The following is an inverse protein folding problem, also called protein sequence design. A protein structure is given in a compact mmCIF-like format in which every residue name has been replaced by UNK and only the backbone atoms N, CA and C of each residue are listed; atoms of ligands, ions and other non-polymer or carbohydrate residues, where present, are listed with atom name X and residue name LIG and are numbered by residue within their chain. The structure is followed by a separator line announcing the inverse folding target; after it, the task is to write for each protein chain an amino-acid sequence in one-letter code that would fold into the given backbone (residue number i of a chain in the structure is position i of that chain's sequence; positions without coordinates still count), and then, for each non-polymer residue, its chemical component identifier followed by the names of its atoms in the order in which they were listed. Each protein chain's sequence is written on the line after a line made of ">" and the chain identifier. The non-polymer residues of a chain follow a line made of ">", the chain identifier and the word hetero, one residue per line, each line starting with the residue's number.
data_IF_317042363781
#
_entry.id   IF_317042363781
#
_cell.length_a   1.000
_cell.length_b   1.000
_cell.length_c   1.000
_cell.angle_alpha   90.00
_cell.angle_beta   90.00
_cell.angle_gamma   90.00
#
_symmetry.space_group_name_H-M   'P 1'
#
loop_
_entity.id
_entity.type
_entity.pdbx_description
1 polymer ?
#
# COMPACT_ATOMS: atom_id res chain seq x y z
N UNK A 1 -25.42 -30.74 15.57
CA UNK A 1 -25.51 -29.22 16.31
C UNK A 1 -24.91 -28.40 14.75
N UNK A 2 -26.58 -27.80 14.45
CA UNK A 2 -26.10 -26.96 12.83
C UNK A 2 -25.16 -25.60 13.31
N UNK A 3 -23.85 -25.66 12.29
CA UNK A 3 -23.46 -24.14 12.87
C UNK A 3 -23.67 -23.44 12.08
N UNK A 4 -24.73 -22.52 12.87
CA UNK A 4 -25.49 -21.18 12.49
C UNK A 4 -24.31 -20.30 11.65
N UNK A 5 -24.52 -19.84 10.42
CA UNK A 5 -24.07 -19.35 9.39
C UNK A 5 -24.15 -17.74 9.78
N UNK A 6 -22.96 -17.48 10.67
CA UNK A 6 -23.12 -15.82 10.87
C UNK A 6 -23.34 -15.13 9.64
N UNK A 7 -24.06 -14.70 9.09
CA UNK A 7 -24.45 -13.72 8.24
C UNK A 7 -23.70 -12.04 8.53
N UNK A 8 -22.76 -11.85 8.19
CA UNK A 8 -21.76 -10.50 8.31
C UNK A 8 -22.60 -9.42 8.71
N UNK A 9 -22.74 -8.57 9.22
CA UNK A 9 -23.52 -7.39 9.27
C UNK A 9 -23.26 -6.32 8.04
N UNK A 10 -23.85 -5.28 8.08
CA UNK A 10 -23.95 -3.99 7.44
C UNK A 10 -22.31 -3.45 8.35
N UNK A 11 -22.16 -4.11 8.84
CA UNK A 11 -21.37 -3.05 10.31
C UNK A 11 -19.52 -3.65 9.66
N UNK A 12 -19.74 -5.15 9.77
CA UNK A 12 -18.77 -5.77 10.34
C UNK A 12 -17.37 -5.74 8.43
N UNK A 13 -18.41 -4.65 7.61
CA UNK A 13 -17.77 -4.83 5.75
C UNK A 13 -17.21 -3.27 5.81
N UNK A 14 -17.54 -2.00 7.07
CA UNK A 14 -17.11 -0.70 7.38
C UNK A 14 -15.76 -0.89 7.40
N UNK A 15 -15.05 -0.46 6.51
CA UNK A 15 -13.44 -0.32 6.34
C UNK A 15 -13.30 0.38 7.78
N UNK A 16 -13.58 1.91 7.85
CA UNK A 16 -13.38 2.52 9.55
C UNK A 16 -13.42 1.74 10.53
N UNK A 17 -14.67 0.79 10.78
CA UNK A 17 -14.33 -0.19 11.98
C UNK A 17 -13.52 -1.02 11.89
N UNK A 18 -13.32 -1.67 10.51
CA UNK A 18 -12.21 -2.47 10.64
C UNK A 18 -10.77 -1.91 10.96
N UNK A 19 -10.25 -0.39 10.64
CA UNK A 19 -9.35 -0.15 11.17
C UNK A 19 -8.92 0.15 12.28
N UNK A 20 -10.11 0.46 12.75
CA UNK A 20 -9.69 0.77 14.66
C UNK A 20 -9.90 -0.54 15.04
N UNK A 21 -10.80 -1.38 14.52
CA UNK A 21 -10.34 -2.68 15.52
C UNK A 21 -8.68 -3.20 15.40
N UNK A 22 -8.09 -2.91 14.29
CA UNK A 22 -6.44 -3.42 14.12
C UNK A 22 -5.99 -2.74 14.85
N UNK A 23 -6.02 -1.35 15.15
CA UNK A 23 -5.58 -0.16 16.13
C UNK A 23 -6.17 -0.66 17.58
N UNK A 24 -7.20 -0.91 17.89
CA UNK A 24 -7.52 -1.12 19.36
C UNK A 24 -6.78 -2.60 19.69
N UNK A 25 -6.49 -3.55 18.85
CA UNK A 25 -6.13 -5.04 18.78
C UNK A 25 -4.54 -4.43 19.75
N UNK A 26 -3.89 -3.54 18.55
CA UNK A 26 -2.22 -3.57 19.20
C UNK A 26 -2.30 -2.66 20.09
N UNK A 27 -2.96 -1.53 20.40
CA UNK A 27 -3.42 -0.73 21.80
C UNK A 27 -3.84 -1.49 22.96
N UNK A 28 -4.55 -2.38 22.50
CA UNK A 28 -4.51 -3.83 23.87
C UNK A 28 -2.78 -4.55 23.88
N UNK A 29 -2.34 -4.67 23.40
CA UNK A 29 -1.34 -5.70 23.45
C UNK A 29 -0.37 -4.68 24.06
N UNK A 30 -0.41 -3.18 24.02
CA UNK A 30 0.78 -2.49 24.57
C UNK A 30 0.20 -1.43 25.62
N UNK A 31 -0.53 -1.74 26.34
CA UNK A 31 -1.40 -1.44 27.13
C UNK A 31 -1.39 0.34 27.27
N UNK A 32 -1.96 0.52 25.83
CA UNK A 32 -1.55 1.93 25.80
C UNK A 32 -2.68 2.81 26.81
N UNK A 33 -2.14 4.00 27.09
CA UNK A 33 -2.88 4.83 28.13
C UNK A 33 -4.44 5.33 27.47
N UNK A 34 -5.19 5.32 28.19
CA UNK A 34 -6.56 5.67 27.76
C UNK A 34 -6.55 6.87 27.11
N UNK A 35 -5.58 8.00 27.36
CA UNK A 35 -6.16 9.32 26.77
C UNK A 35 -5.10 9.27 24.83
N UNK A 36 -4.03 8.75 24.94
CA UNK A 36 -3.68 8.50 24.16
C UNK A 36 -4.17 7.53 23.15
N UNK A 37 -4.88 6.74 23.64
CA UNK A 37 -5.91 5.55 22.60
C UNK A 37 -6.78 6.42 21.70
N UNK A 38 -7.53 7.25 22.76
CA UNK A 38 -8.43 8.22 22.35
C UNK A 38 -8.38 8.72 20.83
N UNK A 39 -7.24 9.48 21.39
CA UNK A 39 -6.06 10.36 20.52
C UNK A 39 -5.85 9.29 18.98
N UNK A 40 -5.31 8.60 19.63
CA UNK A 40 -4.66 8.02 17.80
C UNK A 40 -5.97 7.04 17.34
N UNK A 41 -6.93 6.75 17.92
CA UNK A 41 -8.66 6.36 17.44
C UNK A 41 -9.18 6.85 15.78
N UNK A 42 -9.13 8.48 16.57
CA UNK A 42 -9.97 9.35 15.55
C UNK A 42 -9.02 10.07 14.38
N UNK A 43 -9.21 10.28 13.73
CA UNK A 43 -8.70 11.40 12.52
C UNK A 43 -8.67 12.66 13.16
N UNK A 44 -7.58 13.45 12.96
CA UNK A 44 -7.23 14.93 12.99
C UNK A 44 -7.78 15.74 12.63
N UNK A 45 -8.13 15.77 11.35
CA UNK A 45 -8.72 16.64 10.68
C UNK A 45 -9.30 15.84 9.11
N UNK A 46 -10.65 16.68 8.72
CA UNK A 46 -11.33 16.14 7.76
C UNK A 46 -11.43 16.62 6.66
N UNK A 47 -11.75 17.16 5.71
CA UNK A 47 -12.01 17.96 4.96
C UNK A 47 -13.04 17.28 3.72
N UNK A 48 -14.02 17.77 3.49
CA UNK A 48 -15.46 17.69 2.59
C UNK A 48 -15.46 18.44 1.77
N UNK A 49 -15.44 18.56 0.51
CA UNK A 49 -15.66 19.65 -0.78
C UNK A 49 -16.23 19.13 -1.62
N UNK A 50 -17.21 20.12 -2.10
CA UNK A 50 -18.42 19.70 -3.29
C UNK A 50 -17.69 21.50 -3.95
N UNK A 51 -17.06 20.86 -5.52
CA UNK A 51 -16.36 21.45 -6.14
C UNK A 51 -17.10 21.45 -7.77
N UNK A 52 -17.51 22.15 -8.65
CA UNK A 52 -18.04 22.64 -9.80
C UNK A 52 -16.59 22.30 -11.12
N UNK A 53 -17.12 21.60 -12.01
CA UNK A 53 -16.66 21.23 -12.92
C UNK A 53 -16.85 21.85 -14.29
N UNK A 54 -16.17 22.82 -15.32
CA UNK A 54 -16.93 22.71 -16.56
C UNK A 54 -16.57 21.83 -17.33
N UNK A 55 -17.53 21.16 -18.21
CA UNK A 55 -17.57 19.96 -18.97
C UNK A 55 -17.24 20.42 -20.42
N UNK A 56 -17.07 19.46 -21.49
CA UNK A 56 -16.68 19.39 -22.68
C UNK A 56 -17.52 20.07 -23.20
N UNK A 57 -18.90 20.01 -23.20
CA UNK A 57 -20.40 20.65 -23.54
C UNK A 57 -20.49 21.71 -23.10
N UNK A 58 -19.94 22.32 -22.57
CA UNK A 58 -20.19 23.61 -21.41
C UNK A 58 -21.05 23.55 -20.22
N UNK A 59 -21.85 22.49 -19.59
CA UNK A 59 -21.89 22.24 -18.43
C UNK A 59 -21.61 22.25 -17.40
N UNK A 60 -21.98 22.30 -16.26
CA UNK A 60 -21.31 22.04 -15.09
C UNK A 60 -21.71 21.17 -14.02
N UNK A 61 -21.12 20.44 -13.89
CA UNK A 61 -20.87 19.07 -13.31
C UNK A 61 -20.61 19.50 -11.68
N UNK A 62 -20.77 18.87 -10.30
CA UNK A 62 -20.46 19.38 -9.02
C UNK A 62 -20.10 17.72 -8.70
N UNK A 63 -18.61 18.04 -8.35
CA UNK A 63 -18.03 16.78 -7.71
C UNK A 63 -17.98 16.62 -6.19
N UNK A 64 -17.91 15.48 -5.41
CA UNK A 64 -17.53 15.77 -4.05
C UNK A 64 -16.59 14.61 -3.78
N UNK A 65 -15.24 15.76 -3.03
CA UNK A 65 -13.96 15.30 -2.50
C UNK A 65 -13.86 15.08 -0.83
N UNK A 66 -12.88 14.54 -0.88
CA UNK A 66 -12.37 14.41 0.45
C UNK A 66 -11.00 14.19 0.75
N UNK A 67 -10.46 15.07 2.05
CA UNK A 67 -8.90 14.94 2.35
C UNK A 67 -8.86 14.70 4.15
N UNK A 68 -8.27 13.48 4.40
CA UNK A 68 -8.61 13.61 5.68
C UNK A 68 -7.08 13.00 6.25
N UNK A 69 -6.34 13.75 7.10
CA UNK A 69 -5.02 13.37 8.09
C UNK A 69 -5.78 12.73 9.22
N UNK A 70 -5.13 11.44 8.98
CA UNK A 70 -5.32 10.74 10.43
C UNK A 70 -4.13 11.21 12.06
N UNK A 71 -2.87 11.41 11.64
CA UNK A 71 -2.04 11.84 12.25
C UNK A 71 -1.08 12.82 11.85
N UNK A 72 -0.65 13.71 11.94
CA UNK A 72 0.37 14.84 11.96
C UNK A 72 1.75 14.74 12.83
N UNK A 73 1.76 13.55 14.09
CA UNK A 73 2.61 13.98 15.41
C UNK A 73 3.76 13.44 14.68
N UNK A 74 4.21 12.75 13.81
CA UNK A 74 5.77 12.36 13.80
C UNK A 74 6.32 13.00 12.16
N UNK A 75 5.31 13.93 11.94
CA UNK A 75 5.56 14.73 10.47
C UNK A 75 4.85 15.08 9.93
N UNK A 76 4.69 15.57 8.61
CA UNK A 76 3.40 16.03 7.68
C UNK A 76 2.94 14.42 7.51
N UNK A 77 1.65 15.02 7.16
CA UNK A 77 0.87 13.95 6.53
C UNK A 77 0.84 13.57 5.37
N UNK A 78 0.94 12.40 4.95
CA UNK A 78 1.37 11.65 3.66
C UNK A 78 0.33 10.30 3.07
N UNK A 79 -0.12 10.53 2.09
CA UNK A 79 -1.22 9.44 1.58
C UNK A 79 -1.79 9.72 0.01
N UNK A 80 -2.02 8.82 -0.47
CA UNK A 80 -2.56 8.74 -1.62
C UNK A 80 -4.31 9.44 -1.79
N UNK A 81 -4.31 10.05 -3.19
CA UNK A 81 -5.63 10.67 -3.86
C UNK A 81 -5.95 9.28 -4.59
N UNK A 82 -7.20 8.94 -4.40
CA UNK A 82 -8.27 8.03 -4.86
C UNK A 82 -9.32 8.54 -5.91
N UNK A 83 -9.57 8.72 -7.25
CA UNK A 83 -10.35 8.62 -8.38
C UNK A 83 -11.44 7.56 -8.10
N UNK A 84 -12.45 7.21 -7.24
CA UNK A 84 -13.19 6.03 -7.99
C UNK A 84 -14.89 6.39 -7.48
N UNK A 85 -15.55 6.05 -8.16
CA UNK A 85 -17.24 6.25 -8.22
C UNK A 85 -17.56 6.05 -6.67
N UNK A 86 -17.17 5.14 -6.07
CA UNK A 86 -16.97 3.75 -4.66
C UNK A 86 -16.75 5.09 -3.45
N UNK A 87 -15.57 5.74 -3.67
CA UNK A 87 -15.18 6.22 -2.71
C UNK A 87 -16.34 7.06 -1.94
N UNK A 88 -15.92 6.86 0.09
CA UNK A 88 -16.68 7.22 1.15
C UNK A 88 -15.46 7.95 2.00
N UNK A 89 -16.28 8.44 2.67
CA UNK A 89 -15.62 9.00 3.75
C UNK A 89 -15.25 7.85 4.93
N UNK A 90 -15.92 6.76 5.05
CA UNK A 90 -15.27 6.18 5.91
C UNK A 90 -14.17 5.43 5.33
N UNK A 91 -13.96 4.94 3.88
CA UNK A 91 -12.85 4.78 3.30
C UNK A 91 -11.97 5.29 2.96
N UNK A 92 -12.02 6.23 2.91
CA UNK A 92 -10.66 7.56 2.96
C UNK A 92 -10.26 7.33 4.92
N UNK A 93 -11.15 7.71 5.75
CA UNK A 93 -11.10 7.48 7.29
C UNK A 93 -10.06 6.75 7.37
N UNK A 94 -10.41 5.30 7.05
CA UNK A 94 -9.87 3.70 7.28
C UNK A 94 -8.08 4.11 6.43
N UNK A 95 -8.59 4.32 5.38
CA UNK A 95 -6.54 4.39 4.21
C UNK A 95 -6.21 5.69 4.96
N UNK A 96 -6.49 6.83 5.65
CA UNK A 96 -5.82 7.62 6.68
C UNK A 96 -4.52 6.89 7.45
N UNK A 97 -5.51 6.36 8.15
CA UNK A 97 -5.12 5.29 9.64
C UNK A 97 -4.03 4.70 8.91
N UNK A 98 -4.60 3.42 8.23
CA UNK A 98 -3.35 2.81 7.53
C UNK A 98 -1.93 3.21 7.15
N UNK A 99 -1.93 4.44 6.46
CA UNK A 99 -0.92 5.04 6.10
C UNK A 99 -0.20 5.68 7.27
N UNK A 100 -1.29 6.21 8.59
CA UNK A 100 -0.04 6.48 9.56
C UNK A 100 0.81 5.16 10.37
N UNK A 101 0.15 4.34 10.13
CA UNK A 101 0.51 2.80 10.65
C UNK A 101 1.59 2.49 9.58
N UNK A 102 2.00 2.58 8.69
CA UNK A 102 2.49 1.96 7.37
C UNK A 102 4.38 3.24 7.28
N UNK A 103 3.68 4.49 7.75
CA UNK A 103 4.64 5.61 7.72
C UNK A 103 5.43 5.49 8.93
N UNK A 104 5.00 5.10 10.07
CA UNK A 104 5.55 4.70 11.70
C UNK A 104 5.93 3.15 11.61
N UNK A 105 5.69 2.07 11.12
CA UNK A 105 6.32 1.05 10.98
C UNK A 105 7.61 1.28 10.04
N UNK A 106 7.50 2.14 8.83
CA UNK A 106 8.59 1.86 8.06
C UNK A 106 10.02 3.02 9.22
N UNK A 107 9.28 3.39 9.82
CA UNK A 107 10.48 4.65 10.57
C UNK A 107 10.75 6.09 9.49
N UNK A 108 9.76 6.54 8.53
CA UNK A 108 9.83 7.44 8.23
C UNK A 108 9.31 7.98 8.87
N UNK A 109 9.48 9.97 8.78
CA UNK A 109 9.24 11.23 9.80
C UNK A 109 7.45 11.64 8.79
N UNK A 110 6.39 10.64 8.78
CA UNK A 110 5.05 11.23 8.48
C UNK A 110 4.17 10.64 9.75
N UNK A 111 3.38 11.34 8.93
CA UNK A 111 2.08 11.09 9.29
C UNK A 111 1.14 10.24 8.51
N UNK A 112 -0.02 10.47 8.43
CA UNK A 112 -0.90 9.78 7.52
C UNK A 112 -1.84 10.26 7.27
N UNK A 113 -2.67 10.57 6.03
CA UNK A 113 -3.60 11.20 5.09
C UNK A 113 -3.82 10.12 4.22
N UNK A 114 -5.03 10.43 3.80
CA UNK A 114 -6.17 10.00 2.38
C UNK A 114 -6.58 11.16 1.62
N UNK A 115 -6.68 10.92 0.40
CA UNK A 115 -7.71 11.76 0.10
C UNK A 115 -8.19 10.88 -0.95
N UNK A 116 -9.71 11.52 -2.04
CA UNK A 116 -10.17 10.32 -3.29
C UNK A 116 -11.31 12.03 -2.97
N UNK A 117 -11.83 11.48 -4.76
CA UNK A 117 -13.03 12.20 -5.13
C UNK A 117 -13.60 10.87 -5.63
N UNK A 118 -15.14 11.19 -5.83
CA UNK A 118 -16.11 10.78 -6.02
C UNK A 118 -16.47 10.97 -8.23
N UNK A 119 -15.73 9.84 -8.15
CA UNK A 119 -15.69 10.26 -9.83
C UNK A 119 -15.19 9.16 -10.58
N UNK A 120 -15.81 8.76 -11.83
CA UNK A 120 -15.37 7.53 -12.76
C UNK A 120 -15.02 8.37 -13.73
N UNK A 121 -12.92 8.15 -13.87
CA UNK A 121 -12.48 9.09 -14.52
C UNK A 121 -12.40 8.34 -16.14
N UNK A 122 -12.91 7.14 -16.17
CA UNK A 122 -13.66 6.50 -17.67
C UNK A 122 -14.23 7.21 -18.64
N UNK A 123 -15.16 7.83 -17.61
CA UNK A 123 -15.87 8.46 -18.46
C UNK A 123 -15.73 10.12 -18.76
N UNK A 124 -14.61 10.82 -18.08
CA UNK A 124 -13.92 11.92 -18.65
C UNK A 124 -13.13 12.42 -19.31
N UNK A 125 -13.03 13.25 -20.27
CA UNK A 125 -12.10 13.50 -21.36
C UNK A 125 -10.52 13.59 -20.81
N UNK A 126 -9.63 13.81 -21.00
CA UNK A 126 -8.42 14.09 -20.49
C UNK A 126 -8.24 15.56 -19.97
N UNK A 127 -9.12 16.57 -20.47
CA UNK A 127 -9.17 18.01 -20.12
C UNK A 127 -9.96 18.02 -19.09
N UNK A 128 -10.93 17.21 -18.72
CA UNK A 128 -11.62 17.47 -17.50
C UNK A 128 -11.72 16.94 -17.09
N UNK A 129 -10.70 15.60 -16.70
CA UNK A 129 -9.95 15.12 -15.37
C UNK A 129 -8.63 16.30 -15.49
N UNK A 130 -7.92 16.83 -15.93
CA UNK A 130 -6.93 17.79 -15.63
C UNK A 130 -7.88 19.30 -15.01
N UNK A 131 -9.11 19.88 -15.45
CA UNK A 131 -10.19 20.42 -14.54
C UNK A 131 -10.63 20.21 -13.08
N UNK A 132 -11.05 18.59 -13.39
CA UNK A 132 -11.45 18.37 -12.09
C UNK A 132 -10.35 18.25 -10.84
N UNK A 133 -8.84 17.98 -11.44
CA UNK A 133 -8.06 17.62 -10.53
C UNK A 133 -7.21 18.70 -10.28
N UNK A 134 -7.37 20.34 -11.09
CA UNK A 134 -6.69 21.69 -10.54
C UNK A 134 -7.68 22.01 -9.55
N UNK A 135 -9.37 21.86 -10.24
CA UNK A 135 -10.03 22.23 -9.04
C UNK A 135 -10.10 21.77 -7.47
N UNK A 136 -9.85 20.29 -7.74
CA UNK A 136 -9.54 19.52 -6.75
C UNK A 136 -8.70 19.93 -5.52
N UNK A 137 -7.40 19.81 -6.00
CA UNK A 137 -6.25 20.53 -5.79
C UNK A 137 -6.47 22.13 -5.22
N UNK A 138 -6.89 22.91 -5.57
CA UNK A 138 -7.53 24.21 -4.81
C UNK A 138 -8.19 23.74 -3.96
N UNK A 139 -9.58 23.06 -3.88
CA UNK A 139 -10.10 23.02 -2.42
C UNK A 139 -9.89 22.38 -1.10
N UNK A 140 -8.16 21.58 -1.41
CA UNK A 140 -7.90 20.69 -0.54
C UNK A 140 -6.58 21.54 0.11
N UNK A 141 -6.14 22.58 -1.03
CA UNK A 141 -5.17 23.87 -0.43
C UNK A 141 -4.66 23.86 0.79
N UNK A 142 -6.05 24.35 1.62
CA UNK A 142 -6.13 24.44 2.90
C UNK A 142 -5.35 23.63 3.42
N UNK A 143 -5.14 21.82 3.07
CA UNK A 143 -4.72 21.56 4.40
C UNK A 143 -3.44 20.90 3.37
N UNK A 144 -3.21 20.62 2.05
CA UNK A 144 -1.83 20.25 1.63
C UNK A 144 -0.58 21.72 1.94
N UNK A 145 0.42 20.78 1.32
CA UNK A 145 1.84 21.80 1.71
C UNK A 145 2.92 20.97 1.68
N UNK A 146 4.05 21.04 1.35
CA UNK A 146 4.99 20.47 1.50
C UNK A 146 5.84 20.05 2.84
N UNK A 147 5.57 20.87 4.25
CA UNK A 147 5.53 20.66 4.94
C UNK A 147 4.38 20.49 6.24
N UNK A 148 3.18 20.27 5.50
CA UNK A 148 2.02 19.82 5.91
C UNK A 148 1.40 18.65 5.97
N UNK A 149 1.28 18.56 4.51
CA UNK A 149 0.31 17.01 3.76
C UNK A 149 0.76 17.23 2.22
N UNK A 150 1.24 15.86 2.45
CA UNK A 150 2.00 15.36 1.09
C UNK A 150 1.12 14.24 0.59
N UNK A 151 0.32 14.84 -0.84
CA UNK A 151 -0.21 14.27 -1.66
C UNK A 151 0.95 13.02 -2.75
N UNK A 152 0.10 11.71 -3.04
CA UNK A 152 0.67 10.90 -3.89
C UNK A 152 0.13 10.19 -4.91
N UNK A 153 0.15 9.57 -5.83
CA UNK A 153 -0.92 8.56 -6.56
C UNK A 153 -1.47 7.78 -5.86
N UNK A 154 -2.87 7.11 -6.53
CA UNK A 154 -3.90 5.84 -5.87
C UNK A 154 -4.33 5.09 -6.78
N UNK A 155 -5.56 4.54 -6.95
CA UNK A 155 -6.11 4.27 -7.63
C UNK A 155 -7.07 5.40 -8.66
N UNK A 156 -6.36 4.92 -9.69
CA UNK A 156 -7.15 6.33 -11.26
C UNK A 156 -6.54 7.14 -10.97
N UNK A 157 -5.58 7.72 -10.49
CA UNK A 157 -4.20 8.98 -10.18
C UNK A 157 -2.71 8.48 -10.47
N UNK A 158 -2.26 9.15 -12.15
CA UNK A 158 -1.51 9.28 -12.31
C UNK A 158 -0.34 9.80 -12.18
N UNK A 159 0.93 9.85 -12.44
CA UNK A 159 1.59 10.74 -12.44
C UNK A 159 1.82 11.82 -12.39
N UNK A 160 1.26 11.86 -13.73
CA UNK A 160 0.56 13.37 -14.44
C UNK A 160 -0.37 14.43 -13.63
N UNK A 161 -1.47 13.15 -13.29
CA UNK A 161 -2.47 14.60 -11.98
C UNK A 161 -1.72 14.45 -10.76
N UNK A 162 -0.43 13.77 -10.73
CA UNK A 162 0.46 14.57 -9.54
C UNK A 162 1.08 16.03 -10.38
N UNK A 163 1.43 15.83 -11.51
CA UNK A 163 2.08 16.95 -12.07
C UNK A 163 1.33 18.23 -12.10
N UNK A 164 0.14 17.96 -12.31
CA UNK A 164 -1.64 18.94 -12.09
C UNK A 164 -1.67 19.67 -10.80
N UNK A 165 -1.77 18.49 -9.71
CA UNK A 165 -2.19 19.06 -8.59
C UNK A 165 -0.46 19.91 -7.57
N UNK A 166 0.96 19.31 -8.67
CA UNK A 166 1.82 20.45 -8.25
C UNK A 166 2.08 21.63 -8.39
N UNK A 167 1.46 22.03 -9.69
CA UNK A 167 1.04 23.34 -10.39
C UNK A 167 0.21 23.87 -10.23
N UNK A 168 -1.08 23.69 -9.65
CA UNK A 168 -2.10 24.23 -9.33
C UNK A 168 -1.24 25.10 -8.03
N UNK A 169 -1.16 24.02 -6.83
CA UNK A 169 -0.35 25.03 -5.62
C UNK A 169 0.66 25.76 -5.86
N UNK A 170 1.64 25.45 -7.03
CA UNK A 170 2.80 26.41 -7.09
C UNK A 170 2.15 27.78 -7.47
N UNK A 171 1.26 27.59 -8.70
CA UNK A 171 0.43 28.78 -9.18
C UNK A 171 0.28 29.76 -8.21
N UNK A 172 -0.32 29.31 -7.33
CA UNK A 172 -1.12 29.70 -5.90
C UNK A 172 0.15 30.65 -5.25
N UNK A 173 0.89 30.14 -5.04
CA UNK A 173 2.20 30.71 -3.88
C UNK A 173 3.01 30.96 -4.88
N UNK A 174 3.63 31.05 -5.99
CA UNK A 174 3.60 32.18 -6.94
C UNK A 174 5.29 31.49 -7.23
N UNK A 175 5.33 30.59 -6.73
CA UNK A 175 6.70 29.47 -6.95
C UNK A 175 6.41 28.17 -7.25
N UNK A 176 7.75 27.39 -7.96
CA UNK A 176 7.58 26.10 -8.01
C UNK A 176 8.01 25.11 -6.64
N UNK A 177 7.29 24.51 -6.24
CA UNK A 177 6.97 23.64 -4.84
C UNK A 177 6.69 21.50 -5.47
N UNK A 178 8.02 21.64 -5.82
CA UNK A 178 8.14 19.95 -6.26
C UNK A 178 7.65 18.99 -5.18
N UNK A 179 8.19 19.50 -3.51
CA UNK A 179 8.03 18.86 -2.19
C UNK A 179 6.38 18.78 -2.22
N UNK A 180 5.44 20.07 -2.34
CA UNK A 180 4.30 19.57 -2.12
C UNK A 180 3.65 18.30 -2.71
N UNK A 181 3.69 17.67 -3.54
CA UNK A 181 3.59 16.10 -3.94
C UNK A 181 4.65 15.37 -4.49
N UNK A 182 4.35 13.67 -4.09
CA UNK A 182 5.50 12.78 -4.56
C UNK A 182 4.74 11.86 -5.99
N UNK A 183 5.04 10.98 -6.66
CA UNK A 183 5.11 9.97 -7.69
C UNK A 183 4.83 11.10 -8.93
N UNK A 184 5.35 11.96 -9.04
CA UNK A 184 5.71 12.70 -10.69
C UNK A 184 6.06 12.28 -11.25
N UNK A 185 6.03 12.83 -12.98
CA UNK A 185 7.02 12.65 -13.90
C UNK A 185 8.78 12.49 -13.01
N UNK A 186 9.52 12.48 -13.82
CA UNK A 186 11.21 12.48 -13.63
C UNK A 186 11.45 14.29 -14.27
N UNK A 187 10.55 14.10 -14.98
CA UNK A 187 11.08 15.61 -15.67
C UNK A 187 10.64 16.55 -14.85
N UNK A 188 9.58 16.65 -13.55
CA UNK A 188 8.87 17.70 -12.78
C UNK A 188 9.82 17.29 -11.17
N UNK A 189 10.61 16.86 -11.10
CA UNK A 189 11.23 16.63 -9.54
C UNK A 189 10.72 15.00 -8.78
N UNK A 190 10.28 13.87 -10.30
CA UNK A 190 9.78 12.38 -9.83
C UNK A 190 11.42 12.12 -9.34
N UNK A 191 11.31 11.28 -8.40
CA UNK A 191 12.06 9.95 -8.28
C UNK A 191 12.35 8.62 -9.04
N UNK A 192 13.35 8.45 -9.40
CA UNK A 192 14.10 7.40 -9.90
C UNK A 192 13.64 6.20 -9.17
N UNK A 193 13.86 5.09 -9.76
CA UNK A 193 12.69 3.65 -9.08
C UNK A 193 11.90 3.69 -8.27
N UNK A 194 10.89 4.54 -8.20
CA UNK A 194 10.33 4.92 -7.46
C UNK A 194 8.40 3.37 -8.32
N UNK A 195 8.38 3.35 -9.76
CA UNK A 195 7.76 2.88 -10.24
C UNK A 195 7.83 1.39 -9.65
N UNK A 196 9.04 0.98 -9.62
CA UNK A 196 9.89 0.10 -9.13
C UNK A 196 9.80 -0.82 -7.53
N UNK A 197 9.30 0.34 -6.65
CA UNK A 197 9.70 0.73 -5.30
C UNK A 197 8.62 -0.74 -4.28
N UNK A 198 7.70 -0.63 -4.83
CA UNK A 198 6.72 -1.66 -3.96
C UNK A 198 7.08 -3.17 -4.56
N UNK A 199 7.14 -3.38 -5.83
CA UNK A 199 7.45 -4.72 -5.60
C UNK A 199 8.91 -5.28 -5.73
N UNK A 200 9.85 -4.23 -5.83
CA UNK A 200 11.74 -4.28 -5.23
C UNK A 200 11.89 -4.89 -3.42
N UNK A 201 10.26 -3.94 -3.03
CA UNK A 201 10.16 -3.71 -1.36
C UNK A 201 9.73 -5.54 -1.44
N UNK A 202 8.66 -5.95 -1.40
CA UNK A 202 8.44 -7.45 -1.62
C UNK A 202 9.27 -8.50 -1.64
N UNK A 203 10.55 -8.09 -2.93
CA UNK A 203 11.66 -8.93 -3.23
C UNK A 203 12.96 -9.01 -2.04
N UNK A 204 13.08 -7.55 -1.48
CA UNK A 204 13.66 -7.49 -0.44
C UNK A 204 13.47 -8.15 0.93
N UNK A 205 11.88 -7.77 1.24
CA UNK A 205 11.35 -8.46 2.46
C UNK A 205 11.21 -9.94 2.33
N UNK A 206 11.06 -10.62 1.50
CA UNK A 206 11.31 -12.15 1.05
C UNK A 206 12.78 -12.53 1.02
N UNK A 207 13.66 -12.02 0.62
CA UNK A 207 14.92 -12.10 1.15
C UNK A 207 15.42 -12.05 3.02
N UNK A 208 14.81 -11.12 3.37
CA UNK A 208 14.84 -10.72 4.98
C UNK A 208 14.16 -11.78 5.47
N UNK A 209 13.30 -12.16 5.23
CA UNK A 209 12.46 -13.91 5.59
C UNK A 209 12.87 -14.71 5.78
N UNK A 210 13.22 -15.17 4.79
CA UNK A 210 14.53 -16.56 4.36
C UNK A 210 15.27 -16.40 5.27
N UNK A 211 15.77 -15.22 5.46
CA UNK A 211 17.76 -15.09 6.26
C UNK A 211 16.69 -15.12 7.77
N UNK A 212 15.94 -14.54 8.01
CA UNK A 212 15.57 -15.21 9.40
C UNK A 212 14.90 -16.43 10.36
N UNK A 213 14.69 -17.32 8.81
CA UNK A 213 14.00 -18.57 9.16
C UNK A 213 15.04 -19.69 8.53
N UNK A 214 16.47 -19.19 8.00
CA UNK A 214 17.27 -19.97 7.94
C UNK A 214 17.00 -21.10 6.17
N UNK A 215 16.35 -20.20 5.40
CA UNK A 215 15.85 -20.78 4.53
C UNK A 215 16.61 -20.25 3.07
N UNK A 216 17.09 -21.16 2.29
CA UNK A 216 17.69 -20.59 0.96
C UNK A 216 16.57 -20.14 -0.22
N UNK A 217 16.78 -18.92 -0.58
CA UNK A 217 15.75 -18.95 -1.93
C UNK A 217 16.24 -19.78 -3.32
N UNK A 218 16.62 -20.19 -3.35
CA UNK A 218 17.59 -20.98 -4.17
C UNK A 218 16.71 -22.62 -4.29
N UNK A 219 16.05 -22.84 -3.13
CA UNK A 219 15.55 -23.96 -3.24
C UNK A 219 13.47 -23.61 -2.70
N UNK A 220 13.45 -22.61 -2.93
CA UNK A 220 12.03 -22.41 -3.17
C UNK A 220 11.45 -22.24 -4.07
N UNK A 221 10.02 -22.54 -4.18
CA UNK A 221 8.73 -22.29 -4.94
C UNK A 221 8.48 -20.90 -4.84
N UNK A 222 7.92 -20.30 -5.84
CA UNK A 222 6.89 -19.54 -5.18
C UNK A 222 5.59 -19.04 -6.74
N UNK A 223 4.18 -18.81 -6.41
CA UNK A 223 2.95 -18.04 -6.90
C UNK A 223 3.04 -17.15 -5.96
N UNK A 224 3.02 -16.00 -7.33
CA UNK A 224 2.35 -14.77 -7.60
C UNK A 224 1.72 -14.31 -8.10
N UNK A 225 0.15 -13.97 -6.84
CA UNK A 225 -1.05 -13.52 -7.85
C UNK A 225 -1.08 -11.91 -7.49
N UNK A 226 -1.53 -11.61 -9.04
CA UNK A 226 -1.26 -10.34 -9.96
C UNK A 226 0.09 -10.23 -10.62
N UNK A 227 -0.09 -9.48 -11.73
CA UNK A 227 1.22 -9.53 -12.67
C UNK A 227 1.05 -8.00 -13.10
N UNK A 228 0.84 -6.93 -12.50
CA UNK A 228 0.81 -6.05 -12.88
C UNK A 228 2.21 -5.22 -12.30
N UNK A 229 1.90 -3.77 -11.22
CA UNK A 229 2.92 -3.25 -11.22
C UNK A 229 4.21 -3.65 -9.66
N UNK A 230 3.06 -4.02 -8.92
CA UNK A 230 4.04 -4.58 -7.93
C UNK A 230 4.47 -6.01 -7.98
N UNK A 231 3.53 -7.27 -8.51
CA UNK A 231 3.59 -8.46 -8.74
C UNK A 231 4.49 -9.35 -9.69
N UNK A 232 4.56 -7.98 -10.92
CA UNK A 232 5.53 -8.81 -11.97
C UNK A 232 6.59 -8.27 -12.02
N UNK A 233 7.30 -6.89 -10.94
CA UNK A 233 8.37 -6.72 -10.38
C UNK A 233 8.97 -7.68 -9.46
N UNK A 234 8.36 -7.84 -8.74
CA UNK A 234 8.36 -9.23 -7.38
C UNK A 234 8.99 -10.50 -8.14
N UNK A 235 8.06 -10.66 -8.75
CA UNK A 235 8.30 -12.04 -9.53
C UNK A 235 9.83 -11.92 -9.94
N UNK A 236 10.08 -11.07 -11.09
CA UNK A 236 11.34 -10.56 -11.83
C UNK A 236 12.39 -10.85 -10.69
N UNK A 237 12.29 -10.11 -9.68
CA UNK A 237 13.62 -9.88 -8.84
C UNK A 237 13.58 -10.77 -7.94
N UNK A 238 12.37 -11.54 -7.34
CA UNK A 238 12.71 -12.53 -6.46
C UNK A 238 13.04 -13.97 -7.71
N UNK A 239 13.14 -14.18 -8.83
CA UNK A 239 13.91 -14.89 -9.69
C UNK A 239 15.09 -14.52 -10.09
N UNK A 240 15.44 -13.19 -9.96
CA UNK A 240 16.78 -13.35 -10.62
C UNK A 240 17.45 -13.52 -9.20
N UNK A 241 17.05 -13.20 -8.03
CA UNK A 241 17.22 -14.32 -6.38
C UNK A 241 17.45 -15.44 -6.58
N UNK A 242 17.07 -16.23 -7.06
CA UNK A 242 16.77 -17.31 -7.07
C UNK A 242 15.80 -18.40 -6.95
N UNK A 243 14.64 -17.62 -6.43
CA UNK A 243 13.35 -18.38 -6.11
C UNK A 243 12.69 -18.71 -7.33
N UNK A 244 12.32 -19.90 -7.67
CA UNK A 244 11.80 -20.85 -8.50
C UNK A 244 10.09 -20.21 -8.57
N UNK A 245 10.22 -18.92 -9.46
CA UNK A 245 8.85 -19.05 -9.76
C UNK A 245 7.73 -19.73 -10.58
N UNK A 246 6.91 -20.36 -10.15
CA UNK A 246 6.17 -21.89 -10.57
C UNK A 246 4.68 -20.79 -11.06
N UNK A 247 3.79 -19.71 -10.41
CA UNK A 247 2.62 -19.67 -11.28
C UNK A 247 2.95 -17.81 -11.16
N UNK A 248 2.07 -17.22 -11.56
CA UNK A 248 1.63 -15.92 -11.72
C UNK A 248 0.55 -15.62 -12.72
N UNK A 249 -0.61 -14.95 -11.81
CA UNK A 249 -1.71 -14.81 -12.24
C UNK A 249 -1.96 -13.27 -12.55
N UNK A 250 -2.96 -12.34 -13.51
CA UNK A 250 -3.54 -11.34 -13.88
C UNK A 250 -5.04 -11.35 -13.49
N UNK A 251 -5.54 -10.38 -13.82
CA UNK A 251 -7.54 -10.03 -13.94
C UNK A 251 -7.77 -11.26 -14.94
N UNK A 252 -7.07 -11.70 -15.97
CA UNK A 252 -7.62 -12.89 -16.67
C UNK A 252 -7.91 -14.29 -16.76
N UNK A 253 -6.92 -14.14 -15.78
CA UNK A 253 -6.49 -15.77 -15.14
C UNK A 253 -5.04 -15.78 -14.82
N UNK A 254 -4.69 -17.19 -14.34
CA UNK A 254 -3.18 -17.01 -14.30
C UNK A 254 -2.22 -18.65 -15.00
N UNK A 255 -0.99 -18.50 -14.56
CA UNK A 255 -0.11 -19.99 -15.42
C UNK A 255 0.29 -20.42 -14.47
N UNK A 256 0.80 -21.44 -14.54
CA UNK A 256 1.62 -22.61 -13.76
C UNK A 256 2.47 -23.68 -14.65
N UNK A 257 3.59 -23.76 -14.08
CA UNK A 257 4.43 -24.22 -14.44
C UNK A 257 5.35 -25.61 -13.63
N UNK A 258 5.50 -26.83 -13.98
CA UNK A 258 6.06 -27.53 -12.79
C UNK A 258 8.04 -26.81 -13.08
N UNK A 259 8.15 -26.19 -13.64
CA UNK A 259 9.49 -25.75 -13.31
C UNK A 259 9.66 -24.45 -13.71
N UNK A 260 10.64 -23.61 -13.34
CA UNK A 260 10.66 -22.20 -13.13
C UNK A 260 10.12 -21.68 -14.20
N UNK A 261 9.58 -20.66 -14.21
CA UNK A 261 8.74 -19.90 -15.21
C UNK A 261 9.74 -18.95 -16.10
N UNK A 262 10.13 -18.47 -16.67
CA UNK A 262 11.19 -17.91 -17.55
C UNK A 262 10.37 -16.34 -17.76
N UNK A 263 10.74 -15.70 -16.16
CA UNK A 263 9.59 -14.17 -16.08
C UNK A 263 9.77 -12.82 -16.65
N UNK A 264 11.39 -12.98 -17.61
CA UNK A 264 11.55 -11.88 -18.89
C UNK A 264 10.54 -12.27 -19.55
N UNK A 265 10.67 -13.71 -20.36
CA UNK A 265 9.47 -14.20 -21.40
C UNK A 265 8.07 -14.04 -20.84
N UNK A 266 7.57 -14.03 -19.54
CA UNK A 266 6.02 -13.83 -19.35
C UNK A 266 6.19 -12.60 -19.65
N UNK A 267 6.90 -11.24 -19.04
CA UNK A 267 6.69 -9.70 -19.28
C UNK A 267 6.46 -9.46 -20.33
N UNK A 268 7.44 -10.00 -21.51
CA UNK A 268 7.36 -9.62 -22.80
C UNK A 268 5.93 -10.20 -23.39
N UNK A 269 5.82 -11.52 -22.84
CA UNK A 269 4.42 -11.89 -23.71
C UNK A 269 2.86 -10.81 -23.07
N UNK A 270 3.37 -10.55 -22.11
CA UNK A 270 2.10 -10.03 -21.29
C UNK A 270 2.50 -8.37 -21.79
N UNK A 271 3.07 -8.13 -22.27
CA UNK A 271 3.23 -6.48 -22.93
C UNK A 271 2.36 -6.82 -24.31
N UNK A 272 2.74 -7.72 -24.85
CA UNK A 272 2.11 -7.78 -26.47
C UNK A 272 1.03 -8.17 -26.25
N UNK A 273 0.62 -9.10 -25.30
CA UNK A 273 -1.18 -9.69 -25.61
C UNK A 273 -1.84 -9.33 -24.68
N UNK A 274 -1.35 -8.23 -23.49
CA UNK A 274 -2.04 -7.78 -22.92
C UNK A 274 -2.43 -8.89 -21.22
N UNK A 275 -1.98 -10.07 -21.15
CA UNK A 275 -2.45 -11.01 -20.38
C UNK A 275 -1.27 -11.76 -20.40
N UNK A 276 -0.99 -12.66 -18.70
CA UNK A 276 0.09 -13.60 -18.48
C UNK A 276 -0.71 -14.89 -19.33
N UNK A 277 -2.20 -15.38 -19.65
CA UNK A 277 -3.15 -16.11 -20.69
C UNK A 277 -2.39 -16.32 -21.63
N UNK A 278 -1.97 -17.95 -21.55
CA UNK A 278 -1.70 -18.48 -23.26
C UNK A 278 -0.56 -18.28 -23.19
N UNK A 279 0.37 -18.27 -22.12
CA UNK A 279 1.97 -17.95 -22.46
C UNK A 279 2.41 -19.63 -22.66
N UNK A 280 3.55 -19.70 -23.69
CA UNK A 280 3.72 -21.37 -24.27
C UNK A 280 4.31 -22.10 -22.92
N UNK A 281 4.25 -23.09 -23.31
CA UNK A 281 5.00 -24.44 -22.07
C UNK A 281 4.43 -24.00 -21.25
N UNK A 282 3.27 -23.64 -20.87
CA UNK A 282 2.84 -23.23 -19.08
C UNK A 282 0.86 -23.81 -19.29
N UNK A 283 0.62 -24.12 -18.33
CA UNK A 283 -0.88 -24.76 -18.38
C UNK A 283 -1.97 -23.29 -17.69
N UNK A 284 -3.30 -23.25 -17.84
CA UNK A 284 -3.46 -22.43 -17.18
C UNK A 284 -4.10 -22.61 -15.94
N UNK A 285 -4.69 -21.88 -15.26
CA UNK A 285 -4.68 -21.67 -13.89
C UNK A 285 -5.94 -21.16 -13.28
N UNK A 286 -6.91 -20.80 -12.48
CA UNK A 286 -7.50 -20.11 -12.05
C UNK A 286 -6.91 -19.46 -10.93
N UNK A 287 -7.57 -17.81 -10.52
CA UNK A 287 -6.77 -17.26 -9.84
C UNK A 287 -7.08 -17.60 -7.74
N UNK A 288 -8.39 -19.02 -8.04
CA UNK A 288 -8.28 -19.72 -7.12
C UNK A 288 -7.70 -20.98 -6.57
N UNK A 289 -7.10 -21.38 -7.92
CA UNK A 289 -6.30 -22.29 -8.03
C UNK A 289 -4.77 -21.92 -7.44
N UNK A 290 -4.42 -20.91 -8.32
CA UNK A 290 -2.59 -20.25 -8.09
C UNK A 290 -2.94 -19.90 -6.65
N UNK A 291 -3.81 -19.79 -5.63
CA UNK A 291 -3.63 -19.23 -4.29
C UNK A 291 -3.37 -20.68 -3.10
N UNK A 292 -4.09 -21.59 -3.85
CA UNK A 292 -3.58 -23.47 -3.35
C UNK A 292 -2.61 -24.08 -4.04
N UNK A 293 -1.93 -23.51 -4.78
CA UNK A 293 -0.83 -24.53 -5.40
C UNK A 293 0.35 -24.61 -4.16
N UNK A 294 1.15 -26.19 -4.78
CA UNK A 294 2.23 -26.62 -3.59
C UNK A 294 3.08 -25.51 -3.58
N UNK A 295 3.43 -24.43 -3.03
CA UNK A 295 4.39 -23.83 -3.73
C UNK A 295 5.31 -23.38 -1.91
N UNK A 296 5.89 -23.12 -2.04
CA UNK A 296 6.66 -22.52 -0.58
C UNK A 296 6.51 -21.23 -0.19
N UNK A 297 6.20 -20.22 -1.09
CA UNK A 297 5.73 -19.02 -1.05
C UNK A 297 5.26 -18.28 -1.89
N UNK A 298 3.84 -17.85 -1.16
CA UNK A 298 2.96 -17.21 -1.80
C UNK A 298 2.92 -15.65 -1.75
N UNK A 299 2.61 -15.03 -3.11
CA UNK A 299 2.72 -13.40 -3.23
C UNK A 299 1.42 -12.75 -3.29
N UNK A 300 0.16 -12.35 -2.83
CA UNK A 300 -0.49 -12.06 -2.96
C UNK A 300 -0.49 -10.50 -3.29
N UNK A 301 -0.73 -10.10 -4.77
CA UNK A 301 -0.49 -8.75 -5.38
C UNK A 301 -1.17 -8.29 -6.11
N UNK A 302 -2.31 -8.73 -6.07
CA UNK A 302 -3.64 -8.19 -6.74
C UNK A 302 -4.28 -7.28 -6.25
N UNK A 303 -5.73 -7.79 -4.94
CA UNK A 303 -6.55 -7.00 -5.11
C UNK A 303 -6.83 -6.93 -3.66
N UNK A 304 -7.47 -6.65 -2.40
CA UNK A 304 -7.47 -7.20 -0.98
C UNK A 304 -8.48 -8.26 -0.79
N UNK A 305 -8.60 -8.84 0.73
CA UNK A 305 -9.90 -10.51 0.51
C UNK A 305 -9.23 -11.22 -0.40
N UNK A 306 -8.39 -11.57 -0.88
CA UNK A 306 -8.00 -12.68 -1.56
C UNK A 306 -8.10 -14.23 -0.98
N UNK A 307 -7.44 -13.93 0.09
CA UNK A 307 -7.16 -15.14 0.81
C UNK A 307 -8.34 -14.56 2.16
N UNK A 308 -9.61 -16.02 2.46
CA UNK A 308 -10.04 -15.08 3.35
C UNK A 308 -10.40 -17.07 4.01
N UNK A 309 -11.44 -16.91 5.33
CA UNK A 309 -11.56 -18.52 5.76
C UNK A 309 -11.65 -19.59 5.02
N UNK A 310 -12.83 -18.89 3.62
CA UNK A 310 -12.73 -20.04 2.93
C UNK A 310 -12.22 -20.80 2.33
N UNK A 311 -10.72 -20.26 2.22
CA UNK A 311 -9.88 -20.86 1.43
C UNK A 311 -8.44 -21.19 2.47
N UNK A 312 -8.51 -20.22 3.22
CA UNK A 312 -7.22 -20.45 4.16
C UNK A 312 -6.58 -21.29 4.56
N UNK A 313 -7.83 -22.44 5.06
CA UNK A 313 -6.98 -24.03 5.03
C UNK A 313 -6.93 -24.70 4.05
N UNK A 314 -7.12 -24.25 2.89
CA UNK A 314 -6.36 -24.95 1.29
C UNK A 314 -4.96 -24.48 1.01
N UNK A 315 -4.41 -23.11 1.46
CA UNK A 315 -3.61 -22.43 0.89
C UNK A 315 -2.23 -23.65 1.62
N UNK A 316 -1.26 -23.90 0.71
CA UNK A 316 -0.15 -24.45 0.93
C UNK A 316 1.31 -24.31 1.24
N UNK A 317 1.33 -23.05 0.82
CA UNK A 317 2.39 -21.81 1.47
C UNK A 317 2.89 -22.07 2.38
N UNK A 318 4.26 -22.16 2.80
CA UNK A 318 4.11 -21.83 4.34
C UNK A 318 5.07 -20.51 4.46
N UNK A 319 5.16 -19.34 3.79
CA UNK A 319 5.04 -18.47 3.57
C UNK A 319 4.23 -17.48 2.93
N UNK A 320 3.89 -16.67 3.53
CA UNK A 320 2.56 -15.47 2.44
C UNK A 320 3.45 -14.12 2.45
N UNK A 321 3.74 -13.45 2.12
CA UNK A 321 4.01 -12.19 1.38
C UNK A 321 3.46 -11.18 0.99
N UNK A 322 2.69 -10.49 1.58
CA UNK A 322 1.43 -9.34 1.49
C UNK A 322 1.43 -8.37 0.43
N UNK A 323 1.59 -8.16 -0.83
CA UNK A 323 2.38 -7.59 -2.19
C UNK A 323 0.99 -6.60 -1.76
N UNK A 324 -0.07 -6.64 -2.38
CA UNK A 324 -1.18 -5.72 -2.21
C UNK A 324 -1.60 -4.75 -0.71
N UNK A 325 -2.34 -4.56 -1.00
CA UNK A 325 -3.11 -3.90 0.37
C UNK A 325 -4.36 -4.75 1.22
N UNK A 326 -4.38 -5.31 2.29
CA UNK A 326 -5.14 -5.80 3.00
C UNK A 326 -5.69 -7.82 2.00
N UNK A 327 -4.97 -8.38 1.64
CA UNK A 327 -5.45 -9.62 1.00
C UNK A 327 -5.58 -10.81 1.62
N UNK A 328 -5.43 -10.62 3.28
CA UNK A 328 -5.53 -11.88 3.72
C UNK A 328 -6.54 -10.98 5.06
N UNK A 329 -7.55 -11.45 5.14
CA UNK A 329 -8.59 -11.27 6.34
C UNK A 329 -8.17 -11.50 7.51
N UNK A 330 -8.54 -10.93 8.67
CA UNK A 330 -8.20 -11.14 9.90
C UNK A 330 -8.36 -12.75 10.27
N UNK A 331 -9.71 -13.49 10.07
CA UNK A 331 -10.33 -14.69 10.05
C UNK A 331 -9.51 -15.71 9.56
N UNK A 332 -8.60 -15.30 8.08
CA UNK A 332 -7.69 -16.17 7.44
C UNK A 332 -6.47 -16.35 7.80
N UNK A 333 -5.83 -14.97 8.42
CA UNK A 333 -4.93 -15.10 8.98
C UNK A 333 -4.51 -16.00 10.40
N UNK A 334 -5.53 -15.60 11.58
CA UNK A 334 -5.83 -16.72 12.41
C UNK A 334 -5.51 -18.10 11.95
N UNK A 335 -6.58 -18.66 10.86
CA UNK A 335 -6.30 -20.26 10.40
C UNK A 335 -5.02 -20.31 9.96
N UNK A 336 -4.35 -19.35 8.80
CA UNK A 336 -2.79 -19.53 8.29
C UNK A 336 -2.13 -19.74 9.53
N UNK A 337 -2.40 -18.78 10.61
CA UNK A 337 -1.24 -18.78 11.92
C UNK A 337 -0.99 -20.36 12.83
N UNK A 338 -2.52 -20.52 12.98
CA UNK A 338 -2.84 -21.75 13.63
C UNK A 338 -2.33 -22.95 12.71
N UNK A 339 -2.05 -23.15 11.35
CA UNK A 339 -1.11 -23.52 11.24
C UNK A 339 0.30 -24.17 10.69
N UNK A 340 0.86 -22.74 11.41
CA UNK A 340 2.24 -22.76 11.38
C UNK A 340 2.34 -21.95 10.05
N UNK A 341 1.74 -20.72 8.88
CA UNK A 341 1.97 -20.31 8.13
C UNK A 341 2.58 -18.76 8.73
N UNK A 342 3.86 -18.86 8.25
CA UNK A 342 4.31 -17.31 8.14
C UNK A 342 3.21 -16.25 7.37
N UNK A 343 2.88 -15.18 7.97
CA UNK A 343 2.83 -14.05 7.08
C UNK A 343 3.11 -13.15 7.34
N UNK A 344 3.52 -12.44 6.42
CA UNK A 344 4.53 -11.21 6.65
C UNK A 344 3.49 -10.26 5.83
N UNK A 345 3.09 -9.47 6.82
CA UNK A 345 1.74 -8.26 6.53
C UNK A 345 2.30 -6.66 5.22
N UNK A 346 1.55 -6.38 4.67
CA UNK A 346 1.15 -5.82 4.11
C UNK A 346 1.96 -4.24 4.19
N UNK A 347 1.62 -4.06 5.43
CA UNK A 347 2.37 -2.76 5.64
C UNK A 347 4.00 -2.80 5.82
N UNK A 348 4.28 -3.63 6.35
CA UNK A 348 5.97 -3.94 6.14
C UNK A 348 6.52 -4.49 4.44
N UNK A 349 5.36 -5.42 3.90
CA UNK A 349 6.00 -5.88 2.82
C UNK A 349 5.70 -5.07 1.50
N UNK A 350 5.07 -4.49 1.29
CA UNK A 350 4.18 -3.34 0.38
C UNK A 350 5.02 -1.77 0.97
N UNK A 351 5.82 -1.90 1.89
CA UNK A 351 6.16 -0.38 2.44
C UNK A 351 7.05 0.29 1.57
N UNK A 352 7.49 -0.02 0.60
CA UNK A 352 9.11 0.43 -0.34
C UNK A 352 8.38 1.43 -1.33
N UNK A 353 7.28 1.61 -2.03
CA UNK A 353 6.32 2.34 -2.68
C UNK A 353 6.15 3.74 -1.29
N UNK A 354 6.25 4.03 -0.26
CA UNK A 354 5.74 5.39 0.56
C UNK A 354 7.03 5.32 0.85
N UNK A 355 7.98 4.29 1.11
CA UNK A 355 9.60 4.88 1.40
C UNK A 355 10.03 5.73 0.35
N UNK A 356 10.35 5.04 -0.62
CA UNK A 356 10.70 6.08 -2.37
C UNK A 356 9.71 7.55 -2.40
N UNK A 357 8.60 7.14 -2.18
CA UNK A 357 8.18 8.66 -1.96
C UNK A 357 8.78 9.53 -1.13
N UNK A 358 8.85 9.22 0.61
CA UNK A 358 10.02 9.82 1.34
C UNK A 358 11.45 10.15 0.52
N UNK A 359 11.99 9.30 -0.14
CA UNK A 359 13.14 10.01 -0.99
C UNK A 359 12.78 11.09 -2.04
N UNK A 360 11.89 10.85 -2.28
CA UNK A 360 11.24 11.93 -3.85
C UNK A 360 11.35 13.24 -2.82
N UNK A 361 10.17 13.66 -1.76
CA UNK A 361 10.24 14.27 -1.25
C UNK A 361 11.08 15.06 -0.68
N UNK A 362 12.10 14.39 0.40
CA UNK A 362 13.50 14.67 0.20
C UNK A 362 14.73 15.21 0.00
N UNK A 363 14.70 14.95 -1.52
CA UNK A 363 15.76 14.93 -2.79
C UNK A 363 14.75 16.65 -3.13
N UNK A 364 13.37 16.52 -3.45
CA UNK A 364 12.72 17.86 -4.17
C UNK A 364 13.37 19.09 -3.09
N UNK A 365 13.07 19.24 -1.71
CA UNK A 365 13.38 19.65 -0.40
C UNK A 365 15.01 20.38 -0.79
N UNK A 366 15.68 19.35 -1.17
CA UNK A 366 17.23 19.38 -1.09
C UNK A 366 17.71 20.09 -2.36
N UNK A 367 16.32 19.94 -3.36
CA UNK A 367 17.00 20.53 -5.05
C UNK A 367 18.18 19.23 -5.44
N UNK A 368 18.74 17.83 -4.69
CA UNK A 368 19.69 17.37 -5.17
C UNK A 368 19.24 15.64 -5.21
N UNK A 369 19.20 15.26 -6.34
CA UNK A 369 18.59 13.86 -6.87
C UNK A 369 20.07 12.33 -6.74
N UNK A 370 19.36 11.55 -6.46
CA UNK A 370 20.00 10.36 -6.17
C UNK A 370 19.47 9.68 -7.18
N UNK A 371 20.60 8.75 -7.43
CA UNK A 371 20.57 7.75 -8.51
C UNK A 371 19.72 6.88 -7.92
N UNK A 372 19.13 5.61 -9.01
CA UNK A 372 18.48 4.27 -8.85
C UNK A 372 19.05 3.43 -7.69
N UNK A 373 20.78 3.20 -7.94
CA UNK A 373 21.29 2.68 -7.37
C UNK A 373 21.31 2.68 -5.35
N UNK A 374 21.00 4.18 -4.95
CA UNK A 374 21.82 5.17 -3.59
C UNK A 374 19.97 4.44 -3.37
N UNK A 375 18.91 4.94 -4.30
CA UNK A 375 17.65 4.69 -3.74
C UNK A 375 17.46 3.76 -2.76
N UNK A 376 17.94 2.49 -4.18
CA UNK A 376 17.69 0.98 -3.37
C UNK A 376 18.71 0.73 -2.51
N UNK A 377 19.64 0.92 -2.05
CA UNK A 377 19.86 0.86 -0.88
C UNK A 377 20.18 1.41 0.06
N UNK A 378 19.02 2.91 0.57
CA UNK A 378 18.99 2.92 1.46
C UNK A 378 17.24 2.54 1.70
N UNK A 379 16.73 2.41 0.60
CA UNK A 379 15.31 1.68 0.78
C UNK A 379 15.60 0.32 1.05
N UNK A 380 16.55 -0.24 0.69
CA UNK A 380 16.94 -1.70 1.89
C UNK A 380 17.35 -1.70 3.10
N UNK A 381 17.85 -0.86 3.54
CA UNK A 381 18.37 -0.15 5.17
C UNK A 381 16.73 -0.37 5.67
N UNK A 382 16.05 0.88 5.53
CA UNK A 382 14.92 1.17 5.76
C UNK A 382 14.15 -0.07 6.12
N UNK A 383 13.85 -1.11 4.64
CA UNK A 383 12.93 -2.10 5.25
C UNK A 383 13.67 -3.08 5.87
N UNK A 384 14.96 -3.03 5.64
CA UNK A 384 15.48 -4.08 7.05
C UNK A 384 15.33 -3.80 8.39
N UNK A 385 15.12 -2.62 8.91
CA UNK A 385 15.08 -2.12 10.12
C UNK A 385 13.21 -2.35 10.52
N UNK A 386 12.81 -1.94 9.36
CA UNK A 386 11.18 -2.11 9.71
C UNK A 386 10.62 -3.71 10.05
N UNK A 387 11.59 -4.54 8.86
CA UNK A 387 11.13 -5.80 9.35
C UNK A 387 11.54 -6.15 10.61
N UNK A 388 12.89 -6.68 11.08
CA UNK A 388 13.65 -6.40 12.15
C UNK A 388 12.59 -6.19 13.23
N UNK A 389 12.52 -5.37 13.68
CA UNK A 389 11.79 -4.32 14.70
C UNK A 389 10.64 -4.87 14.75
N UNK A 390 9.78 -5.30 13.47
CA UNK A 390 8.17 -6.16 13.06
C UNK A 390 8.48 -7.87 14.00
N UNK A 391 9.51 -8.38 13.82
CA UNK A 391 9.56 -9.76 13.56
C UNK A 391 10.16 -9.37 15.50
N UNK A 392 10.79 -9.10 15.64
CA UNK A 392 11.28 -8.59 17.04
C UNK A 392 9.94 -8.46 18.03
N UNK A 393 9.39 -7.55 18.07
CA UNK A 393 8.04 -7.13 18.51
C UNK A 393 7.38 -8.36 18.65
N UNK A 394 7.07 -8.87 17.30
CA UNK A 394 5.97 -9.91 17.39
C UNK A 394 6.51 -11.39 18.51
N UNK A 395 8.08 -11.58 18.52
CA UNK A 395 8.37 -12.64 19.54
C UNK A 395 8.32 -12.02 21.05
N UNK A 396 8.71 -10.54 20.98
CA UNK A 396 8.93 -10.32 22.54
C UNK A 396 7.38 -10.28 22.90
N UNK A 397 6.43 -9.56 22.34
CA UNK A 397 4.97 -9.94 22.57
C UNK A 397 3.84 -11.07 22.86
N UNK A 398 4.30 -12.28 21.80
CA UNK A 398 4.10 -13.47 21.55
C UNK A 398 2.52 -13.84 20.64
N UNK A 399 2.67 -12.81 19.63
CA UNK A 399 1.50 -12.45 18.97
C UNK A 399 2.33 -12.43 17.19
N UNK A 400 1.15 -12.52 16.57
CA UNK A 400 1.53 -12.49 14.90
C UNK A 400 2.37 -11.49 14.01
N UNK A 401 3.05 -11.50 13.35
CA UNK A 401 4.15 -10.98 12.79
C UNK A 401 2.91 -9.53 12.34
N UNK A 402 1.88 -9.84 11.99
CA UNK A 402 1.16 -8.30 11.83
C UNK A 402 0.82 -7.51 13.03
N UNK A 403 0.08 -7.91 14.36
CA UNK A 403 0.39 -7.20 15.25
C UNK A 403 1.56 -6.95 16.13
N UNK A 404 2.29 -7.63 15.96
CA UNK A 404 4.34 -7.31 16.01
C UNK A 404 4.67 -5.72 14.78
N UNK A 405 3.70 -5.82 14.47
CA UNK A 405 3.96 -5.05 12.79
C UNK A 405 3.28 -3.42 13.29
N UNK A 406 1.82 -3.78 14.09
CA UNK A 406 1.34 -2.73 14.19
C UNK A 406 1.56 -2.21 15.68
N UNK A 407 1.67 -2.75 16.47
CA UNK A 407 2.26 -2.45 17.77
C UNK A 407 3.94 -1.61 18.24
N UNK A 408 4.91 -2.15 17.14
CA UNK A 408 5.95 -1.25 16.94
C UNK A 408 5.30 -0.09 15.98
N UNK A 409 4.28 0.52 14.96
CA UNK A 409 3.69 1.79 14.44
C UNK A 409 3.19 2.45 15.06
N UNK A 410 2.24 1.58 16.20
CA UNK A 410 1.45 2.52 17.29
C UNK A 410 2.18 2.71 18.45
N UNK A 411 3.13 2.36 18.69
CA UNK A 411 4.33 2.79 19.79
C UNK A 411 4.95 4.05 19.83
N UNK A 412 5.45 4.12 18.08
CA UNK A 412 6.39 5.02 17.75
C UNK A 412 5.16 6.24 17.59
N UNK A 413 3.99 6.23 17.67
CA UNK A 413 2.91 7.77 17.37
C UNK A 413 2.59 7.65 19.01
N UNK A 414 2.57 7.26 19.41
CA UNK A 414 1.91 7.19 20.76
C UNK A 414 3.44 8.36 21.50
N UNK A 415 4.50 7.56 21.36
CA UNK A 415 5.83 8.22 22.04
C UNK A 415 5.63 9.36 21.63
N UNK A 416 5.53 9.69 20.09
CA UNK A 416 5.60 10.96 19.42
C UNK A 416 4.36 11.76 20.25
N UNK A 417 3.41 11.38 20.28
CA UNK A 417 1.88 12.54 20.90
C UNK A 417 2.26 12.60 22.38
N UNK A 418 2.26 11.32 22.92
CA UNK A 418 3.26 11.54 24.19
C UNK A 418 4.47 13.12 25.01
N UNK A 419 5.06 12.89 23.54
CA UNK A 419 6.65 14.05 23.84
C UNK A 419 6.11 15.31 23.28
N UNK A 420 5.25 15.34 22.74
CA UNK A 420 4.54 16.84 21.94
C UNK A 420 3.44 17.40 22.83
N UNK A 421 3.08 16.40 23.79
CA UNK A 421 1.76 16.96 24.80
C UNK A 421 0.61 17.51 24.45
N UNK A 422 -0.55 17.62 25.11
CA UNK A 422 -1.81 17.84 25.18
C UNK A 422 -2.03 19.33 25.05
N UNK A 423 -2.05 20.33 24.13
CA UNK A 423 -2.65 21.19 24.39
C UNK A 423 -3.81 22.10 23.97
N UNK A 424 -3.96 22.70 25.09
CA UNK A 424 -3.29 23.90 25.68
C UNK A 424 -2.92 23.14 26.98
#
# INVERSE_FOLDING_TARGET
>A
MAVETVVATPEDNDPWINAQRQFDAAADVLHLEPGIRAILREPQRELSVNFPVRMDDGSVEVFRGYRVQHNVNRGPAKGGIRFHPQVTLNEVRALSMWMTWKCAVAGIPFGGAKGGVIVDPGRLSHDELERLTRRYATEISLLIGADRDIPAPDVNTTPEVMAWIMDTVSMSEGYSIPAVVTGKPLSVGGSEGRNAATGRGCAMVAHQVCARLGLDPRRLTAAVQGFGNVGSIAARLMARDGFSIRAVSDAYGGIHSEVALDIPAVVEHTRRTGSVVGFPGARPVTNAELLELPVDVLVPAALENQITAANAGRVQATLVLEGANGPTTPDAEEILVRRGVTVVPDIVTNAGGVIVSYFEWVQDLQSFFWSEREINERLGRILTRAFDASWEASERLGVSLRLGAYAVAVQRVAEATSDRGIFP
#
